data_IF_250922025066
#
_entry.id   IF_250922025066
#
_cell.length_a   1.000
_cell.length_b   1.000
_cell.length_c   1.000
_cell.angle_alpha   90.00
_cell.angle_beta   90.00
_cell.angle_gamma   90.00
#
_symmetry.space_group_name_H-M   'P 1'
#
loop_
_entity.id
_entity.type
_entity.pdbx_description
1 polymer ?
#
# COMPACT_ATOMS: atom_id res chain seq x y z
N UNK A 1 3.31 14.15 -24.80
CA UNK A 1 2.58 14.43 -23.61
C UNK A 1 1.97 15.04 -23.25
N UNK A 2 0.90 14.66 -22.30
CA UNK A 2 -0.48 15.41 -21.40
C UNK A 2 -0.18 16.73 -20.68
N UNK A 3 -0.58 17.07 -20.29
CA UNK A 3 -0.14 18.38 -18.86
C UNK A 3 -1.04 17.63 -17.88
N UNK A 4 -1.39 16.50 -17.93
CA UNK A 4 -1.69 15.54 -16.86
C UNK A 4 -0.85 14.53 -16.15
N UNK A 5 -0.47 14.39 -17.40
CA UNK A 5 1.60 13.75 -16.74
C UNK A 5 2.43 14.28 -15.78
N UNK A 6 2.10 15.46 -16.06
CA UNK A 6 3.06 16.79 -15.17
C UNK A 6 2.31 16.68 -13.64
N UNK A 7 1.18 17.38 -13.60
CA UNK A 7 0.63 17.41 -12.57
C UNK A 7 -0.15 16.31 -11.69
N UNK A 8 -0.47 15.17 -12.40
CA UNK A 8 -0.56 13.91 -11.26
C UNK A 8 0.15 13.64 -10.43
N UNK A 9 1.48 12.88 -11.48
CA UNK A 9 2.73 12.87 -10.65
C UNK A 9 3.25 13.84 -9.29
N UNK A 10 3.34 14.96 -9.73
CA UNK A 10 3.61 16.45 -8.57
C UNK A 10 2.65 16.17 -7.66
N UNK A 11 1.06 16.46 -8.04
CA UNK A 11 0.19 16.60 -7.36
C UNK A 11 0.25 14.97 -6.01
N UNK A 12 0.33 14.12 -6.84
CA UNK A 12 0.45 12.77 -5.82
C UNK A 12 2.05 13.12 -5.22
N UNK A 13 3.03 13.43 -5.20
CA UNK A 13 4.31 13.29 -4.34
C UNK A 13 3.86 14.43 -3.74
N UNK A 14 3.41 15.69 -3.60
CA UNK A 14 3.22 16.89 -2.48
C UNK A 14 2.00 16.39 -1.67
N UNK A 15 1.00 15.70 -2.16
CA UNK A 15 0.07 14.82 -1.17
C UNK A 15 1.07 14.29 -0.37
N UNK A 16 1.61 13.03 -0.75
CA UNK A 16 1.77 12.21 0.13
C UNK A 16 2.99 12.51 0.90
N UNK A 17 3.83 13.61 0.58
CA UNK A 17 4.28 14.27 1.50
C UNK A 17 3.84 14.76 3.02
N UNK A 18 3.03 16.07 2.47
CA UNK A 18 2.14 16.22 3.48
C UNK A 18 1.38 15.32 4.42
N UNK A 19 1.06 14.14 3.52
CA UNK A 19 0.52 13.09 4.48
C UNK A 19 0.90 12.52 5.28
N UNK A 20 2.35 12.15 4.73
CA UNK A 20 3.62 11.41 6.03
C UNK A 20 4.03 12.50 6.84
N UNK A 21 4.03 13.66 6.81
CA UNK A 21 4.19 14.70 7.57
C UNK A 21 3.65 14.50 8.65
N UNK A 22 1.83 14.87 8.15
CA UNK A 22 0.94 14.57 9.17
C UNK A 22 0.96 13.36 10.02
N UNK A 23 1.18 12.05 9.41
CA UNK A 23 0.99 11.07 10.22
C UNK A 23 2.42 10.51 11.20
N UNK A 24 3.32 11.60 10.50
CA UNK A 24 5.06 11.76 11.80
C UNK A 24 4.80 12.31 12.49
N UNK A 25 3.88 13.45 12.59
CA UNK A 25 3.51 14.33 13.88
C UNK A 25 2.88 13.82 14.67
N UNK A 26 1.84 13.01 14.12
CA UNK A 26 0.92 12.02 15.44
C UNK A 26 1.67 10.93 15.62
N UNK A 27 2.97 10.59 15.14
CA UNK A 27 3.66 9.50 15.56
C UNK A 27 4.45 10.12 16.78
N UNK A 28 5.04 11.16 16.55
CA UNK A 28 5.55 11.89 17.99
C UNK A 28 4.74 11.92 19.12
N UNK A 29 3.39 12.50 18.97
CA UNK A 29 2.95 12.79 19.88
C UNK A 29 2.26 11.19 20.62
N UNK A 30 2.04 10.35 19.97
CA UNK A 30 1.23 8.97 20.22
C UNK A 30 2.10 7.92 20.30
N UNK A 31 3.38 7.99 19.47
CA UNK A 31 4.45 7.40 19.68
C UNK A 31 3.76 5.68 19.02
N UNK A 32 2.77 5.62 18.39
CA UNK A 32 2.29 4.06 17.82
C UNK A 32 3.11 3.50 16.45
N UNK A 33 3.86 2.50 16.69
CA UNK A 33 4.90 2.17 15.53
C UNK A 33 4.28 2.17 14.04
N UNK A 34 2.82 1.64 14.00
CA UNK A 34 2.35 1.75 12.68
C UNK A 34 1.94 3.35 12.24
N UNK A 35 2.57 4.25 13.19
CA UNK A 35 2.00 5.81 12.51
C UNK A 35 3.81 5.80 11.73
N UNK A 36 4.76 5.45 12.31
CA UNK A 36 5.90 5.64 11.59
C UNK A 36 6.05 5.06 10.37
N UNK A 37 5.61 3.48 10.73
CA UNK A 37 5.99 2.67 9.46
C UNK A 37 5.22 3.15 7.87
N UNK A 38 3.58 3.92 8.67
CA UNK A 38 3.15 4.63 7.76
C UNK A 38 3.35 5.79 6.85
N UNK A 39 4.21 6.50 7.59
CA UNK A 39 4.71 7.82 7.47
C UNK A 39 5.83 7.20 6.50
N UNK A 40 6.82 6.36 6.97
CA UNK A 40 7.60 6.21 6.03
C UNK A 40 7.28 5.20 4.50
N UNK A 41 6.56 4.47 4.82
CA UNK A 41 5.69 3.68 3.38
C UNK A 41 4.64 5.32 2.54
N UNK A 42 4.38 6.30 3.18
CA UNK A 42 4.27 7.35 2.44
C UNK A 42 4.89 8.72 1.87
N UNK A 43 6.43 8.53 2.72
CA UNK A 43 7.49 8.91 2.32
C UNK A 43 8.25 8.31 0.67
N UNK A 44 8.03 7.23 1.22
CA UNK A 44 8.62 6.49 -0.23
C UNK A 44 7.71 6.82 -1.91
N UNK A 45 6.48 7.15 -1.45
CA UNK A 45 5.42 7.27 -2.22
C UNK A 45 5.56 8.63 -2.98
N UNK A 46 5.68 9.70 -2.00
CA UNK A 46 6.34 11.30 -2.53
C UNK A 46 7.88 10.85 -3.48
N UNK A 47 8.55 10.04 -2.72
CA UNK A 47 10.03 9.94 -3.46
C UNK A 47 9.94 9.79 -4.80
N UNK A 48 8.92 7.86 -5.06
CA UNK A 48 8.65 7.45 -5.71
C UNK A 48 7.64 8.69 -7.30
N UNK A 49 6.68 9.02 -6.83
CA UNK A 49 5.53 9.85 -7.79
C UNK A 49 6.85 11.50 -8.21
N UNK A 50 7.78 11.85 -7.29
CA UNK A 50 8.53 12.78 -7.40
C UNK A 50 9.49 12.34 -8.36
N UNK A 51 10.14 11.17 -8.43
CA UNK A 51 10.64 11.09 -9.36
C UNK A 51 10.30 10.91 -10.82
N UNK A 52 8.69 10.44 -10.86
CA UNK A 52 7.70 10.75 -12.56
C UNK A 52 7.92 11.74 -12.98
N UNK A 53 7.46 13.03 -11.66
CA UNK A 53 7.11 14.49 -12.09
C UNK A 53 8.96 14.81 -12.82
N UNK A 54 10.10 14.30 -12.17
CA UNK A 54 11.27 14.84 -11.81
C UNK A 54 11.88 14.59 -13.73
N UNK A 55 11.43 13.09 -13.74
CA UNK A 55 11.76 12.25 -15.00
C UNK A 55 10.80 12.65 -16.40
N UNK A 56 9.82 13.13 -16.33
CA UNK A 56 9.00 13.41 -17.22
C UNK A 56 9.09 15.07 -17.32
N UNK A 57 9.47 15.83 -16.42
CA UNK A 57 9.77 17.51 -16.59
C UNK A 57 11.27 17.48 -17.25
N UNK A 58 11.98 17.12 -16.77
CA UNK A 58 13.74 17.21 -16.71
C UNK A 58 14.33 15.92 -17.31
N UNK A 59 13.46 15.26 -18.33
CA UNK A 59 14.35 14.41 -18.43
C UNK A 59 14.45 12.74 -17.57
N UNK A 60 14.34 11.30 -17.92
CA UNK A 60 14.72 10.75 -17.02
C UNK A 60 16.53 10.17 -16.81
N UNK A 61 17.29 10.28 -16.02
CA UNK A 61 18.44 9.72 -15.67
C UNK A 61 17.89 8.35 -15.09
N UNK A 62 19.84 7.71 -14.88
CA UNK A 62 19.73 6.26 -14.71
C UNK A 62 19.25 6.21 -12.96
N UNK A 63 20.22 7.29 -11.97
CA UNK A 63 19.46 7.37 -10.59
C UNK A 63 18.13 7.61 -10.41
N UNK A 64 17.53 8.24 -11.39
CA UNK A 64 16.37 8.84 -11.09
C UNK A 64 15.18 8.22 -11.65
N UNK A 65 15.66 7.34 -12.18
CA UNK A 65 14.83 5.83 -12.66
C UNK A 65 15.02 4.87 -11.79
N UNK A 66 16.16 4.28 -11.36
CA UNK A 66 16.26 3.41 -10.11
C UNK A 66 15.53 3.81 -8.64
N UNK A 67 15.82 5.31 -8.65
CA UNK A 67 14.98 5.59 -7.22
C UNK A 67 13.63 5.44 -7.30
N UNK A 68 12.80 5.61 -8.79
CA UNK A 68 11.12 5.81 -8.90
C UNK A 68 11.03 4.41 -8.95
N UNK A 69 11.73 2.81 -9.57
CA UNK A 69 11.98 1.11 -9.32
C UNK A 69 11.84 1.53 -7.59
N UNK A 70 12.57 1.28 -7.12
CA UNK A 70 13.00 0.95 -5.77
C UNK A 70 12.01 1.42 -5.01
N UNK A 71 11.61 2.83 -5.16
CA UNK A 71 10.63 2.99 -3.96
C UNK A 71 9.35 2.83 -4.71
N UNK A 72 8.65 2.67 -5.43
CA UNK A 72 7.98 2.87 -6.19
C UNK A 72 7.16 1.21 -6.35
N UNK A 73 8.03 0.55 -7.05
CA UNK A 73 7.22 -1.24 -7.34
C UNK A 73 7.59 -2.10 -5.72
N UNK A 74 9.21 -1.68 -4.61
CA UNK A 74 9.07 -2.40 -3.36
C UNK A 74 8.59 -1.95 -2.71
N UNK A 75 9.12 -0.57 -2.63
CA UNK A 75 8.72 -0.35 -0.95
C UNK A 75 7.53 0.51 -0.23
N UNK A 76 6.97 0.97 -1.09
CA UNK A 76 5.63 1.88 -0.77
C UNK A 76 4.71 0.77 -0.89
N UNK A 77 3.99 -0.34 -1.14
CA UNK A 77 2.74 -1.25 -1.04
C UNK A 77 3.67 -1.84 0.28
N UNK A 78 4.43 -2.46 0.21
CA UNK A 78 5.56 -2.80 1.24
C UNK A 78 5.45 -2.57 2.85
N UNK A 79 5.78 -1.39 3.12
CA UNK A 79 5.95 -0.73 3.84
C UNK A 79 4.28 -0.20 4.35
N UNK A 80 3.77 0.24 3.24
CA UNK A 80 2.18 0.46 4.17
C UNK A 80 1.23 -0.91 4.52
N UNK A 81 1.80 -2.26 3.83
CA UNK A 81 1.07 -3.34 4.59
C UNK A 81 1.92 -3.56 5.46
N UNK A 82 3.25 -3.53 6.13
CA UNK A 82 4.14 -4.19 7.15
C UNK A 82 3.38 -2.97 8.58
N UNK A 83 2.82 -1.81 7.96
CA UNK A 83 2.35 -0.66 8.99
C UNK A 83 0.88 -1.06 9.41
N UNK A 84 -0.41 -1.67 8.17
CA UNK A 84 -0.98 -2.43 8.82
C UNK A 84 -1.15 -3.58 9.76
N UNK A 85 -0.20 -4.34 9.24
CA UNK A 85 0.27 -5.89 10.28
C UNK A 85 0.71 -5.16 11.78
N UNK A 86 1.42 -3.97 11.60
CA UNK A 86 1.56 -3.47 13.17
C UNK A 86 0.36 -2.85 13.71
N UNK A 87 -0.79 -2.55 12.90
CA UNK A 87 -2.02 -1.70 13.62
C UNK A 87 -2.93 -3.10 14.26
N UNK A 88 -3.04 -4.01 13.43
CA UNK A 88 -3.97 -5.10 13.50
C UNK A 88 -2.82 -6.53 14.72
N UNK A 89 -2.04 -6.02 15.47
CA UNK A 89 -0.69 -6.72 15.82
C UNK A 89 -1.54 -8.12 16.76
N UNK A 90 -2.67 -7.59 17.18
CA UNK A 90 -3.30 -8.09 18.19
C UNK A 90 -3.84 -9.38 18.06
N UNK A 91 -4.87 -9.12 16.49
CA UNK A 91 -5.33 -9.57 15.78
C UNK A 91 -4.35 -10.95 15.31
N UNK A 92 -5.13 -11.92 14.13
CA UNK A 92 -4.49 -13.05 13.70
C UNK A 92 -4.10 -12.57 12.30
N UNK A 93 -4.07 -11.76 11.84
CA UNK A 93 -4.20 -11.13 10.55
C UNK A 93 -2.40 -11.75 10.03
N UNK A 94 -1.76 -11.82 10.88
CA UNK A 94 -0.82 -12.43 10.20
C UNK A 94 -0.72 -13.98 9.35
N UNK A 95 -1.41 -14.78 9.51
CA UNK A 95 -1.98 -15.34 8.36
C UNK A 95 -2.31 -15.15 7.49
N UNK A 96 -3.18 -13.81 7.27
CA UNK A 96 -2.99 -13.49 5.88
C UNK A 96 -2.42 -12.38 5.55
N UNK A 97 -1.39 -12.11 6.10
CA UNK A 97 -0.53 -11.34 5.43
C UNK A 97 1.01 -12.68 5.06
N UNK A 98 0.89 -13.63 5.53
CA UNK A 98 1.82 -14.85 5.37
C UNK A 98 1.51 -15.16 3.82
N UNK A 99 -0.08 -15.80 3.68
CA UNK A 99 -0.47 -16.19 2.95
C UNK A 99 -0.35 -15.45 2.00
N UNK A 100 -0.63 -13.89 1.88
CA UNK A 100 -0.25 -12.97 0.60
C UNK A 100 1.04 -12.72 0.36
N UNK A 101 2.22 -12.88 1.20
CA UNK A 101 3.50 -13.33 0.51
C UNK A 101 3.73 -14.09 0.11
N UNK A 102 3.29 -15.69 0.22
CA UNK A 102 3.46 -16.59 -0.22
C UNK A 102 2.67 -16.17 -2.16
N UNK A 103 1.35 -16.24 -1.82
CA UNK A 103 0.90 -15.28 -3.47
C UNK A 103 1.94 -14.36 -3.61
N UNK A 104 1.92 -13.73 -3.35
CA UNK A 104 2.97 -12.76 -3.87
C UNK A 104 4.42 -13.70 -4.65
N UNK A 105 5.46 -14.34 -4.30
CA UNK A 105 6.03 -15.10 -4.70
C UNK A 105 5.51 -16.42 -5.32
N UNK A 106 4.58 -16.72 -5.91
CA UNK A 106 3.62 -17.59 -6.58
C UNK A 106 3.36 -16.69 -7.95
N UNK A 107 3.01 -15.43 -7.39
CA UNK A 107 2.54 -14.42 -8.60
C UNK A 107 4.29 -13.69 -9.76
N UNK A 108 5.24 -13.92 -8.72
CA UNK A 108 6.52 -13.67 -8.94
C UNK A 108 6.67 -14.67 -10.16
N UNK A 109 6.85 -16.55 -9.62
CA UNK A 109 7.26 -17.31 -10.47
C UNK A 109 6.23 -17.61 -11.69
N UNK A 110 4.75 -17.11 -11.52
CA UNK A 110 4.05 -16.64 -13.00
C UNK A 110 4.82 -16.11 -13.78
N UNK A 111 4.70 -14.79 -13.04
CA UNK A 111 5.52 -13.40 -14.14
C UNK A 111 7.01 -14.11 -15.01
N UNK A 112 7.70 -14.93 -14.25
CA UNK A 112 9.03 -15.84 -15.29
C UNK A 112 8.45 -15.85 -16.59
N UNK A 113 7.58 -16.33 -16.91
CA UNK A 113 6.54 -16.96 -18.37
C UNK A 113 6.47 -15.53 -19.14
N UNK A 114 6.57 -14.26 -19.05
CA UNK A 114 6.72 -12.63 -19.37
C UNK A 114 8.17 -12.00 -19.34
N UNK A 115 9.10 -12.76 -18.73
CA UNK A 115 10.58 -12.56 -18.88
C UNK A 115 11.27 -13.38 -18.97
N UNK A 116 11.79 -14.26 -20.26
CA UNK A 116 12.79 -14.62 -20.67
C UNK A 116 14.00 -14.79 -19.58
N UNK A 117 14.70 -15.70 -19.29
CA UNK A 117 15.84 -15.56 -18.16
C UNK A 117 16.29 -15.11 -17.10
N UNK A 118 14.28 -14.98 -16.13
CA UNK A 118 14.57 -14.47 -15.21
C UNK A 118 13.51 -15.81 -14.25
N UNK A 119 13.83 -17.38 -14.68
CA UNK A 119 13.40 -18.22 -14.11
C UNK A 119 14.04 -18.39 -12.56
N UNK A 120 15.47 -18.54 -12.52
CA UNK A 120 16.30 -18.64 -11.37
C UNK A 120 16.10 -17.61 -10.15
N UNK A 121 15.59 -16.12 -10.73
CA UNK A 121 14.90 -15.51 -9.85
C UNK A 121 13.30 -15.65 -9.35
N UNK A 122 13.03 -16.20 -10.49
CA UNK A 122 11.40 -16.30 -10.06
C UNK A 122 11.59 -17.25 -9.02
N UNK A 123 11.81 -18.27 -8.93
CA UNK A 123 12.36 -19.71 -7.82
C UNK A 123 12.96 -18.80 -6.21
N UNK A 124 13.99 -18.13 -6.66
CA UNK A 124 15.11 -17.79 -5.53
C UNK A 124 13.79 -16.99 -4.60
N UNK A 125 12.86 -15.89 -5.57
CA UNK A 125 11.72 -14.91 -5.16
C UNK A 125 10.64 -15.81 -4.01
N UNK A 126 9.98 -16.86 -4.73
CA UNK A 126 8.82 -17.75 -4.35
C UNK A 126 9.51 -18.83 -2.51
N UNK A 127 10.57 -19.09 -2.77
CA UNK A 127 11.76 -19.58 -1.78
C UNK A 127 11.85 -18.85 -0.73
N UNK A 128 12.26 -17.62 -0.85
CA UNK A 128 12.24 -16.11 0.31
C UNK A 128 10.75 -16.08 0.72
N UNK A 129 9.86 -15.98 -0.17
CA UNK A 129 8.61 -15.45 0.14
C UNK A 129 8.26 -16.50 0.90
N UNK A 130 8.31 -17.87 0.74
CA UNK A 130 7.11 -18.72 1.35
C UNK A 130 8.31 -19.14 3.04
N UNK A 131 9.83 -18.68 2.87
CA UNK A 131 10.39 -18.29 4.22
C UNK A 131 9.62 -17.61 5.23
N UNK A 132 9.85 -16.49 4.66
CA UNK A 132 9.14 -15.44 5.10
C UNK A 132 7.44 -15.19 5.35
N UNK A 133 6.84 -15.82 4.56
CA UNK A 133 5.37 -16.62 4.80
C UNK A 133 5.01 -17.21 6.33
N UNK A 134 6.13 -18.58 6.37
CA UNK A 134 6.58 -19.63 7.28
C UNK A 134 7.41 -18.88 8.41
N UNK A 135 7.72 -18.14 8.52
CA UNK A 135 7.97 -17.09 10.03
C UNK A 135 7.04 -16.15 10.42
N UNK A 136 6.31 -15.40 9.04
CA UNK A 136 5.18 -14.50 10.01
C UNK A 136 4.06 -15.46 10.45
N UNK A 137 3.57 -16.62 10.00
CA UNK A 137 2.84 -17.29 10.25
C UNK A 137 2.77 -17.87 11.50
N UNK A 138 4.22 -18.50 11.89
CA UNK A 138 4.68 -18.72 12.84
C UNK A 138 5.13 -18.09 13.89
N UNK A 139 5.11 -16.68 13.65
CA UNK A 139 5.24 -15.68 14.85
C UNK A 139 4.31 -15.27 15.38
N UNK A 140 3.00 -15.63 14.31
CA UNK A 140 1.60 -15.29 14.48
C UNK A 140 0.99 -16.71 15.34
N UNK A 141 1.40 -17.26 15.03
CA UNK A 141 0.70 -18.59 15.87
C UNK A 141 1.33 -18.82 17.55
N UNK A 142 2.54 -17.91 17.41
CA UNK A 142 3.16 -18.73 18.96
C UNK A 142 3.34 -17.16 19.57
N UNK A 143 3.60 -15.93 19.10
CA UNK A 143 3.02 -14.37 19.98
C UNK A 143 2.50 -13.57 18.83
N UNK A 144 1.44 -13.45 18.69
CA UNK A 144 0.31 -12.24 18.46
C UNK A 144 1.43 -11.01 17.70
N UNK A 145 1.81 -11.06 18.79
CA UNK A 145 2.88 -9.35 19.19
C UNK A 145 4.29 -9.31 18.16
N UNK A 146 4.77 -10.34 18.00
CA UNK A 146 5.91 -10.57 17.15
C UNK A 146 5.54 -10.50 15.85
N UNK A 147 4.50 -10.77 15.33
CA UNK A 147 4.38 -10.86 13.76
C UNK A 147 4.39 -9.89 12.75
N UNK A 148 4.16 -8.37 13.14
CA UNK A 148 4.43 -7.33 12.68
C UNK A 148 6.35 -7.33 12.63
N UNK A 149 6.63 -7.48 13.75
CA UNK A 149 8.10 -7.33 13.73
C UNK A 149 9.38 -8.75 13.02
N UNK A 150 8.88 -9.53 12.66
CA UNK A 150 9.51 -10.97 12.03
C UNK A 150 9.15 -10.42 10.68
N UNK A 151 7.54 -9.49 10.25
CA UNK A 151 7.66 -9.12 8.74
C UNK A 151 8.36 -8.31 8.48
N UNK A 152 8.79 -7.17 9.30
CA UNK A 152 9.56 -6.30 9.26
C UNK A 152 11.13 -6.16 9.22
N UNK A 153 11.56 -7.40 9.64
CA UNK A 153 12.50 -7.70 9.44
C UNK A 153 12.44 -8.73 8.36
N UNK A 154 11.91 -9.58 7.58
CA UNK A 154 12.06 -9.99 6.98
C UNK A 154 11.99 -8.92 5.31
N UNK A 155 11.21 -7.56 5.66
CA UNK A 155 10.98 -6.90 4.62
C UNK A 155 12.13 -5.91 4.82
N UNK A 156 13.06 -5.36 5.81
CA UNK A 156 14.07 -4.95 5.63
C UNK A 156 15.17 -5.67 5.01
N UNK A 157 15.26 -6.77 5.43
CA UNK A 157 16.49 -7.66 4.68
C UNK A 157 16.60 -8.26 3.06
N UNK A 158 15.14 -8.04 2.99
CA UNK A 158 14.69 -8.09 1.68
C UNK A 158 14.65 -6.66 0.60
N UNK A 159 14.32 -5.84 1.44
CA UNK A 159 14.74 -4.47 0.83
C UNK A 159 16.34 -4.05 0.77
N UNK A 160 17.28 -4.67 1.37
CA UNK A 160 18.76 -4.54 1.30
C UNK A 160 19.10 -5.52 0.28
N UNK A 161 18.64 -6.77 -0.33
CA UNK A 161 18.54 -7.23 -1.07
C UNK A 161 18.81 -6.46 -2.67
N UNK A 162 17.21 -6.00 -2.71
CA UNK A 162 16.53 -5.57 -3.97
C UNK A 162 16.95 -4.39 -4.46
N UNK A 163 17.49 -3.54 -3.09
CA UNK A 163 18.24 -2.28 -3.15
C UNK A 163 19.90 -2.80 -4.06
N UNK A 164 20.71 -3.27 -3.44
CA UNK A 164 22.07 -3.76 -3.98
C UNK A 164 21.26 -4.34 -5.68
N UNK A 165 20.58 -5.15 -5.70
CA UNK A 165 20.31 -5.32 -7.09
C UNK A 165 19.49 -4.64 -8.31
N UNK A 166 18.89 -3.33 -8.04
CA UNK A 166 18.22 -2.53 -8.38
C UNK A 166 19.51 -1.35 -8.79
N UNK A 167 20.94 -1.17 -7.69
CA UNK A 167 21.65 -0.65 -8.13
C UNK A 167 22.90 -0.78 -9.10
N UNK A 168 22.89 -2.16 -8.81
CA UNK A 168 23.88 -2.60 -9.57
C UNK A 168 23.65 -3.34 -10.83
N UNK A 169 22.46 -3.06 -11.04
CA UNK A 169 21.40 -3.99 -12.90
C UNK A 169 22.67 -2.98 -13.60
N UNK A 170 22.27 -3.55 -14.70
CA UNK A 170 22.75 -3.29 -16.35
C UNK A 170 21.21 -2.51 -16.80
N UNK A 171 21.15 -1.57 -17.05
CA UNK A 171 20.25 -1.06 -17.52
C UNK A 171 19.82 -0.84 -19.35
N UNK A 172 19.32 -1.42 -19.54
CA UNK A 172 19.20 -1.70 -21.42
C UNK A 172 17.83 -1.25 -21.68
N UNK A 173 17.18 -0.17 -22.42
CA UNK A 173 15.49 -0.24 -23.07
C UNK A 173 15.22 1.09 -22.50
N UNK A 174 14.18 1.17 -22.97
CA UNK A 174 12.99 2.07 -22.67
C UNK A 174 12.14 2.86 -21.14
N UNK A 175 13.15 3.89 -20.85
CA UNK A 175 12.68 4.09 -19.41
C UNK A 175 11.08 4.62 -19.27
N UNK A 176 10.23 5.08 -20.48
CA UNK A 176 8.72 5.09 -20.32
C UNK A 176 8.13 4.67 -21.86
N UNK A 177 6.78 4.72 -21.75
CA UNK A 177 6.33 4.57 -22.48
C UNK A 177 6.38 5.26 -23.56
N UNK A 178 6.63 4.96 -25.01
CA UNK A 178 6.72 5.82 -25.82
C UNK A 178 4.57 6.74 -26.08
N UNK A 179 4.05 5.68 -26.08
CA UNK A 179 2.67 6.10 -26.30
C UNK A 179 2.38 6.98 -25.08
N UNK A 180 2.00 7.10 -23.84
CA UNK A 180 1.46 7.50 -22.72
C UNK A 180 2.88 8.46 -21.79
N UNK A 181 3.92 8.33 -22.04
CA UNK A 181 5.04 8.57 -21.75
C UNK A 181 5.03 8.47 -19.86
N UNK A 182 4.37 7.28 -19.90
CA UNK A 182 4.47 6.62 -18.34
C UNK A 182 5.50 5.95 -17.82
N UNK A 183 5.85 6.13 -16.99
CA UNK A 183 7.41 4.50 -16.71
C UNK A 183 6.85 3.76 -16.73
N UNK A 184 8.09 2.79 -17.08
CA UNK A 184 7.56 1.33 -17.13
C UNK A 184 9.10 1.13 -16.38
N UNK A 185 9.12 -0.47 -16.26
CA UNK A 185 10.17 -1.51 -15.72
C UNK A 185 10.92 -2.10 -16.43
N UNK A 186 10.77 -1.38 -18.55
CA UNK A 186 11.16 -1.74 -19.15
C UNK A 186 13.01 -1.72 -19.81
N UNK A 187 13.36 -0.85 -18.92
CA UNK A 187 14.84 -0.74 -19.07
C UNK A 187 15.66 -2.10 -17.36
N UNK A 188 15.16 -2.47 -16.79
CA UNK A 188 15.46 -3.52 -16.12
C UNK A 188 15.24 -5.04 -16.37
N UNK A 189 15.95 -5.58 -16.26
CA UNK A 189 16.90 -6.77 -16.72
C UNK A 189 15.12 -7.56 -16.02
N UNK A 190 15.06 -8.85 -16.44
CA UNK A 190 13.68 -9.57 -16.25
C UNK A 190 13.72 -9.88 -14.56
N UNK A 191 15.15 -10.68 -14.17
CA UNK A 191 14.76 -10.80 -13.18
C UNK A 191 14.48 -9.91 -11.91
N UNK A 192 14.90 -8.61 -12.39
CA UNK A 192 14.53 -7.56 -11.20
C UNK A 192 12.83 -7.30 -11.08
N UNK A 193 12.86 -7.23 -12.64
CA UNK A 193 10.97 -7.42 -12.64
C UNK A 193 10.25 -8.58 -11.65
N UNK A 194 10.61 -9.75 -12.00
CA UNK A 194 9.93 -10.69 -11.24
C UNK A 194 10.12 -10.60 -9.47
N UNK A 195 11.26 -10.39 -8.92
CA UNK A 195 11.47 -9.79 -7.57
C UNK A 195 10.48 -9.04 -7.29
N UNK A 196 10.03 -7.65 -8.13
CA UNK A 196 9.01 -6.61 -7.38
C UNK A 196 7.95 -7.61 -6.79
N UNK A 197 7.25 -8.71 -7.42
CA UNK A 197 5.99 -8.77 -7.98
C UNK A 197 5.70 -9.63 -5.75
N UNK A 198 6.40 -9.98 -4.84
CA UNK A 198 5.45 -9.60 -4.13
C UNK A 198 5.85 -9.51 -2.71
N UNK A 199 6.89 -7.83 -3.25
CA UNK A 199 6.79 -6.94 -2.48
C UNK A 199 5.37 -5.95 -2.70
N UNK A 200 4.85 -5.64 -3.80
CA UNK A 200 3.91 -4.74 -4.23
C UNK A 200 2.83 -5.93 -4.09
N UNK A 201 2.18 -6.86 -4.32
CA UNK A 201 0.98 -7.80 -4.00
C UNK A 201 1.23 -8.16 -2.59
N UNK A 202 1.59 -8.69 -2.00
CA UNK A 202 1.70 -9.11 -0.48
C UNK A 202 1.88 -7.82 -0.02
N UNK A 203 2.14 -6.48 -0.07
CA UNK A 203 1.75 -5.21 0.52
C UNK A 203 0.83 -4.76 0.51
N UNK A 204 0.36 -4.84 -0.94
CA UNK A 204 -0.81 -4.50 -1.56
C UNK A 204 -1.84 -5.05 -0.56
N UNK A 205 -1.82 -6.53 -0.69
CA UNK A 205 -3.23 -7.14 -0.49
C UNK A 205 -3.29 -6.77 1.20
N UNK A 206 -1.95 -7.12 1.85
CA UNK A 206 -2.42 -6.42 3.77
C UNK A 206 -2.58 -5.46 3.73
N UNK A 207 -2.34 -4.43 2.67
CA UNK A 207 -2.99 -2.74 3.00
C UNK A 207 -4.45 -2.47 2.46
N UNK A 208 -4.86 -3.02 1.10
CA UNK A 208 -6.34 -3.30 1.19
C UNK A 208 -7.47 -4.51 1.69
N UNK A 209 -6.84 -5.79 2.33
CA UNK A 209 -7.67 -6.44 3.23
C UNK A 209 -8.06 -5.95 4.86
N UNK A 210 -6.39 -5.76 5.20
CA UNK A 210 -6.44 -4.88 6.37
C UNK A 210 -7.07 -3.69 6.89
N UNK A 211 -7.51 -2.66 5.73
CA UNK A 211 -8.45 -1.88 5.27
C UNK A 211 -10.22 -2.34 5.64
N UNK A 212 -9.99 -3.33 4.88
CA UNK A 212 -12.12 -4.01 4.83
C UNK A 212 -11.87 -4.72 5.46
N UNK A 213 -10.79 -5.31 6.16
CA UNK A 213 -11.32 -5.53 8.01
C UNK A 213 -11.20 -4.87 9.02
N UNK A 214 -10.57 -3.74 9.03
CA UNK A 214 -11.18 -2.62 9.92
C UNK A 214 -12.49 -1.88 9.82
N UNK A 215 -13.19 -1.92 8.39
CA UNK A 215 -14.43 -1.52 8.02
C UNK A 215 -15.41 -2.45 8.57
N UNK A 216 -15.03 -4.27 8.71
CA UNK A 216 -15.74 -5.50 8.75
C UNK A 216 -15.83 -5.40 10.43
N UNK A 217 -15.34 -4.91 11.16
CA UNK A 217 -15.06 -4.96 12.64
C UNK A 217 -16.10 -3.66 13.19
N UNK A 218 -15.65 -2.35 12.51
CA UNK A 218 -16.52 -1.23 12.90
C UNK A 218 -18.21 -0.95 12.55
N UNK A 219 -18.72 -2.02 11.39
CA UNK A 219 -20.15 -1.80 10.39
C UNK A 219 -20.88 -2.26 11.25
N UNK A 220 -22.31 -2.36 11.28
CA UNK A 220 -23.19 -3.26 11.90
C UNK A 220 -23.32 -4.75 11.00
N UNK A 221 -22.97 -5.68 12.14
CA UNK A 221 -22.60 -6.97 11.92
C UNK A 221 -24.14 -7.36 11.48
N UNK A 222 -23.89 -8.32 10.56
CA UNK A 222 -24.62 -9.82 9.95
C UNK A 222 -24.36 -11.09 9.94
N UNK A 223 -24.65 -11.93 10.74
CA UNK A 223 -23.93 -13.29 10.59
C UNK A 223 -24.37 -14.08 10.08
N UNK A 224 -24.50 -14.45 8.80
CA UNK A 224 -25.59 -15.21 8.17
C UNK A 224 -24.27 -16.71 8.83
N UNK A 225 -23.50 -17.35 8.59
CA UNK A 225 -22.15 -18.23 8.58
C UNK A 225 -21.43 -18.27 9.57
N UNK A 226 -21.18 -18.97 10.79
CA UNK A 226 -20.41 -19.41 11.71
C UNK A 226 -19.26 -19.37 11.72
N UNK A 227 -18.18 -18.46 12.48
CA UNK A 227 -16.87 -18.23 12.62
C UNK A 227 -16.05 -19.04 12.04
N UNK A 228 -16.59 -20.82 12.22
CA UNK A 228 -15.50 -21.95 12.03
C UNK A 228 -14.86 -22.46 10.40
N UNK A 229 -16.00 -21.44 9.33
CA UNK A 229 -15.94 -21.76 8.66
C UNK A 229 -14.86 -20.37 7.53
N UNK A 230 -14.08 -19.99 8.95
CA UNK A 230 -13.36 -19.33 8.60
C UNK A 230 -13.34 -18.21 7.32
N UNK A 231 -12.15 -17.95 6.74
CA UNK A 231 -12.39 -16.74 5.20
C UNK A 231 -13.85 -17.05 4.35
N UNK A 232 -14.52 -18.34 4.62
CA UNK A 232 -15.88 -17.88 3.76
C UNK A 232 -16.58 -17.15 4.34
N UNK A 233 -16.67 -17.38 5.74
CA UNK A 233 -17.69 -17.05 6.63
C UNK A 233 -17.16 -15.28 7.08
N UNK A 234 -16.47 -14.93 6.75
CA UNK A 234 -15.54 -13.66 7.08
C UNK A 234 -15.59 -12.97 5.86
N UNK A 235 -15.63 -13.85 4.32
CA UNK A 235 -16.12 -13.01 2.89
C UNK A 235 -17.58 -13.14 3.23
N UNK A 236 -18.74 -13.83 3.57
CA UNK A 236 -20.19 -14.00 3.50
C UNK A 236 -20.64 -13.13 4.37
N UNK A 237 -20.24 -12.98 5.14
CA UNK A 237 -20.90 -11.67 6.87
C UNK A 237 -20.35 -10.49 6.47
N UNK A 238 -18.93 -10.13 5.83
CA UNK A 238 -19.20 -9.14 4.99
C UNK A 238 -20.06 -8.47 3.88
N UNK A 239 -20.12 -9.15 2.99
CA UNK A 239 -21.12 -8.34 2.13
C UNK A 239 -22.79 -8.58 2.82
N UNK A 240 -23.17 -9.09 3.86
CA UNK A 240 -24.14 -9.57 4.50
C UNK A 240 -24.08 -7.97 5.30
N UNK A 241 -23.27 -7.21 5.55
CA UNK A 241 -23.38 -6.26 6.51
C UNK A 241 -23.48 -5.72 5.51
N UNK A 242 -23.15 -5.17 4.26
CA UNK A 242 -23.44 -4.02 3.87
C UNK A 242 -24.49 -3.22 3.34
N UNK A 243 -25.74 -3.91 3.23
CA UNK A 243 -26.67 -3.22 3.54
C UNK A 243 -27.29 -2.72 4.72
N UNK A 244 -27.03 -3.19 5.58
CA UNK A 244 -27.19 -2.72 7.24
C UNK A 244 -26.18 -1.40 6.81
N UNK A 245 -25.07 -1.65 6.85
CA UNK A 245 -24.16 -0.41 6.92
C UNK A 245 -24.72 0.65 5.86
N UNK A 246 -24.49 0.63 4.87
CA UNK A 246 -25.81 1.83 3.88
C UNK A 246 -26.74 2.22 4.61
N UNK A 247 -27.75 0.99 5.07
CA UNK A 247 -28.60 2.48 5.95
C UNK A 247 -28.22 3.16 7.16
N UNK A 248 -27.27 2.45 7.64
CA UNK A 248 -26.52 3.37 9.26
C UNK A 248 -25.77 4.73 8.68
N UNK A 249 -25.29 4.64 7.25
CA UNK A 249 -24.42 5.74 6.66
C UNK A 249 -25.59 6.92 6.45
N UNK A 250 -26.79 6.52 5.42
CA UNK A 250 -27.51 7.31 5.20
C UNK A 250 -28.50 8.32 6.40
N UNK A 251 -28.20 7.23 7.31
CA UNK A 251 -28.75 8.12 8.64
C UNK A 251 -28.10 8.53 9.49
N UNK A 252 -26.94 8.80 9.14
CA UNK A 252 -26.17 9.32 10.15
C UNK A 252 -25.21 8.50 11.40
N UNK A 253 -25.36 7.19 11.25
CA UNK A 253 -25.29 6.39 12.66
C UNK A 253 -24.19 5.51 12.51
N UNK A 254 -23.15 5.76 11.30
CA UNK A 254 -22.13 4.85 10.97
C UNK A 254 -21.23 5.39 11.49
N UNK A 255 -20.33 4.20 12.10
CA UNK A 255 -19.12 5.17 12.91
C UNK A 255 -18.24 5.38 11.57
N UNK A 256 -17.52 6.62 11.59
CA UNK A 256 -16.58 7.29 10.76
C UNK A 256 -15.81 6.19 10.38
N UNK A 257 -15.20 5.23 10.86
CA UNK A 257 -14.04 4.44 10.49
C UNK A 257 -14.62 3.37 9.48
N UNK A 258 -15.70 3.20 9.47
CA UNK A 258 -16.04 2.34 8.53
C UNK A 258 -16.48 3.04 7.24
N UNK A 259 -16.71 4.12 6.80
CA UNK A 259 -16.27 5.15 5.35
C UNK A 259 -14.86 5.00 4.89
N UNK A 260 -14.35 5.61 6.16
CA UNK A 260 -12.62 6.16 6.18
C UNK A 260 -11.97 4.61 5.78
N UNK A 261 -11.96 3.68 6.45
CA UNK A 261 -11.27 2.53 5.96
C UNK A 261 -11.79 1.78 4.43
N UNK A 262 -13.11 2.14 4.15
CA UNK A 262 -13.41 1.85 2.84
C UNK A 262 -12.71 2.88 1.64
N UNK A 263 -12.71 4.06 1.96
CA UNK A 263 -11.48 4.94 1.15
C UNK A 263 -10.51 4.34 1.22
N UNK A 264 -9.54 4.20 2.13
CA UNK A 264 -8.21 3.79 2.09
C UNK A 264 -8.33 2.12 1.84
N UNK A 265 -8.84 1.44 2.15
CA UNK A 265 -9.18 0.11 1.10
C UNK A 265 -8.92 0.51 -1.10
N UNK A 266 -10.29 1.40 -1.06
CA UNK A 266 -10.06 1.99 -2.70
C UNK A 266 -8.94 1.94 -2.92
N UNK A 267 -8.32 2.97 -2.49
CA UNK A 267 -7.00 4.11 -2.62
C UNK A 267 -5.73 3.15 -2.43
N UNK A 268 -6.07 2.21 -1.87
CA UNK A 268 -4.96 0.83 -2.13
C UNK A 268 -5.51 -0.25 -3.37
N UNK A 269 -6.03 -0.19 -3.64
CA UNK A 269 -6.53 -1.28 -4.78
C UNK A 269 -6.77 -0.34 -6.04
N UNK A 270 -6.47 0.78 -6.19
CA UNK A 270 -6.52 1.42 -7.30
C UNK A 270 -5.24 1.61 -8.16
N UNK A 271 -4.26 2.13 -7.30
CA UNK A 271 -3.20 1.79 -7.77
C UNK A 271 -1.90 0.48 -8.26
N UNK A 272 -2.64 -0.21 -7.26
CA UNK A 272 -2.40 -1.95 -7.54
C UNK A 272 -2.93 -2.70 -8.69
N UNK A 273 -3.97 -1.90 -9.08
CA UNK A 273 -4.81 -2.35 -10.46
C UNK A 273 -4.07 -1.83 -11.56
N UNK A 274 -3.89 -1.06 -11.24
CA UNK A 274 -3.31 0.34 -12.40
C UNK A 274 -1.37 -0.34 -12.94
N UNK A 275 -0.81 -0.60 -11.77
CA UNK A 275 0.35 -1.34 -11.91
C UNK A 275 0.58 -2.50 -12.06
N UNK A 276 -0.61 -3.25 -11.75
CA UNK A 276 -1.06 -4.42 -12.85
C UNK A 276 -1.00 -4.50 -14.42
N UNK A 277 -2.03 -3.60 -14.53
CA UNK A 277 -2.17 -2.83 -15.91
C UNK A 277 -0.81 -2.93 -16.80
N UNK A 278 -0.16 -1.65 -16.22
CA UNK A 278 1.20 -1.36 -16.06
C UNK A 278 1.81 -2.84 -17.10
N UNK A 279 2.10 -3.76 -16.11
CA UNK A 279 2.86 -4.88 -16.76
C UNK A 279 2.43 -5.48 -17.60
N UNK A 280 1.36 -5.63 -18.06
CA UNK A 280 -0.07 -5.83 -19.76
C UNK A 280 0.69 -5.21 -20.57
N UNK A 281 1.40 -3.63 -20.29
CA UNK A 281 1.26 -2.62 -21.39
C UNK A 281 0.09 -1.90 -21.74
N UNK A 282 -0.33 -1.75 -20.61
CA UNK A 282 -1.87 -0.79 -20.25
C UNK A 282 -1.31 0.60 -19.20
N UNK A 283 -0.92 1.51 -20.16
CA UNK A 283 -0.14 2.61 -19.33
C UNK A 283 -0.88 3.73 -19.30
N UNK A 284 -1.71 4.19 -19.70
CA UNK A 284 -2.37 5.31 -19.63
C UNK A 284 -2.86 5.46 -18.59
N UNK A 285 -3.16 4.93 -17.49
CA UNK A 285 -3.96 5.04 -16.35
C UNK A 285 -3.27 4.73 -14.97
N UNK A 286 -1.94 4.99 -15.29
CA UNK A 286 -0.38 4.88 -14.49
C UNK A 286 -0.50 6.52 -13.23
N UNK A 287 0.00 7.27 -13.64
CA UNK A 287 -0.59 8.00 -13.15
C UNK A 287 -1.74 8.42 -12.11
N UNK A 288 -3.10 8.86 -13.22
CA UNK A 288 -3.90 8.66 -12.42
C UNK A 288 -4.43 7.88 -11.54
N UNK A 289 -4.25 6.48 -11.68
CA UNK A 289 -4.18 5.88 -10.88
C UNK A 289 -3.51 6.08 -9.13
N UNK A 290 -2.48 6.12 -9.06
CA UNK A 290 -1.59 6.62 -7.96
C UNK A 290 -2.20 7.79 -7.23
N UNK A 291 -2.53 8.88 -8.25
CA UNK A 291 -2.97 10.21 -8.01
C UNK A 291 -4.50 9.91 -6.85
N UNK A 292 -5.28 9.30 -7.96
CA UNK A 292 -6.69 8.82 -7.44
C UNK A 292 -6.24 7.77 -5.47
N UNK A 293 -6.02 7.15 -6.00
CA UNK A 293 -5.11 6.46 -5.05
C UNK A 293 -4.65 6.84 -3.27
N UNK A 294 -3.52 7.81 -3.67
CA UNK A 294 -3.01 8.76 -2.41
C UNK A 294 -4.43 9.41 -2.18
N UNK A 295 -5.17 10.30 -3.01
CA UNK A 295 -6.24 11.38 -2.49
C UNK A 295 -7.33 10.21 -1.95
N UNK A 296 -7.77 8.76 -1.96
CA UNK A 296 -8.94 8.07 -1.24
C UNK A 296 -8.58 7.34 -0.16
N UNK A 297 -6.77 7.45 -0.07
CA UNK A 297 -6.15 6.74 1.24
C UNK A 297 -6.48 8.20 2.44
N UNK A 298 -5.87 9.50 1.86
CA UNK A 298 -6.23 10.29 2.36
C UNK A 298 -6.82 10.96 3.17
N UNK A 299 -7.94 11.51 2.03
CA UNK A 299 -9.42 11.43 2.39
C UNK A 299 -9.79 10.49 3.50
N UNK A 300 -9.79 9.03 3.36
CA UNK A 300 -10.05 8.43 4.09
C UNK A 300 -9.73 8.57 5.53
N UNK A 301 -8.41 8.73 5.84
CA UNK A 301 -7.61 9.25 6.51
C UNK A 301 -8.27 10.46 7.62
N UNK A 302 -8.14 11.60 6.64
CA UNK A 302 -9.04 13.03 7.61
C UNK A 302 -10.37 12.44 7.77
N UNK A 303 -10.92 11.39 7.47
CA UNK A 303 -12.34 11.01 7.87
C UNK A 303 -12.53 10.31 9.43
N UNK A 304 -11.48 9.46 9.24
CA UNK A 304 -10.79 8.78 10.79
C UNK A 304 -10.60 9.41 12.02
N UNK A 305 -10.67 10.77 11.37
CA UNK A 305 -10.05 11.79 12.71
C UNK A 305 -10.81 12.42 13.66
N UNK A 306 -12.46 11.51 13.71
CA UNK A 306 -13.31 11.89 14.76
C UNK A 306 -12.20 12.69 16.01
N UNK A 307 -10.94 12.22 16.25
CA UNK A 307 -10.67 12.86 17.21
C UNK A 307 -9.45 13.87 16.94
N UNK A 308 -9.73 14.72 16.08
CA UNK A 308 -8.90 15.57 15.55
C UNK A 308 -9.64 17.05 15.99
N UNK A 309 -9.19 17.76 16.59
CA UNK A 309 -9.52 19.10 16.85
C UNK A 309 -8.66 20.09 16.20
N UNK A 310 -7.64 19.44 16.06
CA UNK A 310 -6.46 20.19 15.36
C UNK A 310 -5.85 19.76 14.63
N UNK A 311 -5.07 20.08 13.33
CA UNK A 311 -4.26 19.42 12.25
C UNK A 311 -3.14 21.03 12.53
N UNK A 312 -2.00 19.84 12.98
CA UNK A 312 -1.07 20.75 13.58
C UNK A 312 0.71 20.16 12.68
N UNK A 313 1.49 21.11 12.45
CA UNK A 313 2.58 20.74 11.63
C UNK A 313 3.30 21.94 12.45
N UNK A 314 4.09 21.16 13.72
CA UNK A 314 4.84 22.59 14.94
C UNK A 314 3.83 23.37 15.69
N UNK A 315 3.10 23.85 14.78
CA UNK A 315 1.98 24.96 15.25
C UNK A 315 0.54 24.15 15.11
N UNK A 316 -0.41 24.69 15.42
CA UNK A 316 -2.36 24.38 14.43
C UNK A 316 -2.27 24.96 13.38
N UNK A 317 -2.63 24.40 12.46
CA UNK A 317 -2.82 25.17 11.32
C UNK A 317 -4.22 24.76 10.49
N UNK A 318 -5.04 24.04 11.35
CA UNK A 318 -6.74 23.71 11.33
C UNK A 318 -7.14 23.67 12.85
N UNK A 319 -8.23 23.66 13.06
CA UNK A 319 -9.08 23.33 14.07
C UNK A 319 -10.57 23.15 13.46
N UNK A 320 -11.03 22.01 13.49
CA UNK A 320 -12.71 21.73 13.36
C UNK A 320 -13.34 22.28 14.92
N UNK A 321 -14.02 23.59 14.61
CA UNK A 321 -15.06 23.72 15.79
C UNK A 321 -15.74 22.76 16.41
N UNK A 322 -16.18 22.46 17.51
CA UNK A 322 -17.55 21.37 17.55
C UNK A 322 -18.59 22.10 17.65
N UNK A 323 -19.74 21.81 16.97
CA UNK A 323 -20.64 22.46 16.78
C UNK A 323 -22.09 22.41 17.79
N UNK A 324 -21.10 21.72 18.61
CA UNK A 324 -21.72 21.47 20.30
C UNK A 324 -21.71 22.89 21.12
N UNK A 325 -21.23 23.54 20.96
CA UNK A 325 -21.25 24.59 21.55
C UNK A 325 -21.71 26.17 21.30
N UNK A 326 -22.73 26.24 20.22
CA UNK A 326 -23.96 27.45 19.99
C UNK A 326 -25.22 26.93 20.27
N UNK A 327 -25.39 25.90 20.89
CA UNK A 327 -26.84 26.02 21.90
C UNK A 327 -26.96 26.04 23.13
N UNK A 328 -26.81 27.17 23.63
CA UNK A 328 -26.31 27.76 24.61
C UNK A 328 -26.97 29.38 24.66
#
# INVERSE_FOLDING_TARGET
>A
MSFLNFVLPLGSSVLSLVFAAMVFDQWLQRRKSFQLVWALGLLWYAVATGCEFLGGTFGWSSPLYRAWYLFGAFLVPSYLGVGTLYLLNKTRFGYFVAVSVALGGLFSLAATAKYPGSSVAGYTTLALALVAAVAIAGATAVRRELQAHVAMVCLVAGTLVVAALVLMARLSGAYVDPATSAPIAAAFPGYLRVTSVPFNAGGGLSLLFGALYSAYIYMPKKRLLPARLAALAITVNFFASLPGAARALFQGKLNSRVPATILIALGAFIPGLTSSLNRFGITWATFLGEFLGVLLIFTGFLISEEVFRNVRLGTTIWSRRSLEGEAG
#
